data_IF_688799275565
#
_entry.id   IF_688799275565
#
_cell.length_a   1.000
_cell.length_b   1.000
_cell.length_c   1.000
_cell.angle_alpha   90.00
_cell.angle_beta   90.00
_cell.angle_gamma   90.00
#
_symmetry.space_group_name_H-M   'P 1'
#
loop_
_entity.id
_entity.type
_entity.pdbx_description
1 polymer ?
#
# COMPACT_ATOMS: atom_id res chain seq x y z
N UNK A 1 9.65 50.51 9.18
CA UNK A 1 8.59 49.71 8.94
C UNK A 1 9.21 48.71 7.87
N UNK A 2 9.72 48.16 8.75
CA UNK A 2 10.78 46.68 8.14
C UNK A 2 10.19 45.14 9.18
N UNK A 3 8.96 45.19 8.94
CA UNK A 3 8.67 43.68 9.55
C UNK A 3 7.22 43.59 8.31
N UNK A 4 7.23 42.53 7.54
CA UNK A 4 5.94 41.70 7.01
C UNK A 4 6.59 40.97 5.91
N UNK A 5 7.53 40.58 5.96
CA UNK A 5 7.87 39.39 4.96
C UNK A 5 8.99 38.19 5.10
N UNK A 6 8.75 37.66 6.41
CA UNK A 6 9.38 36.48 6.83
C UNK A 6 8.40 35.84 7.17
N UNK A 7 8.40 34.30 7.17
CA UNK A 7 7.89 33.16 7.10
C UNK A 7 6.84 32.33 6.73
N UNK A 8 6.73 32.35 5.24
CA UNK A 8 5.86 31.63 4.80
C UNK A 8 6.83 30.47 3.38
N UNK A 9 8.09 30.63 3.86
CA UNK A 9 8.55 29.64 2.47
C UNK A 9 9.85 28.27 3.30
N UNK A 10 9.74 28.69 4.20
CA UNK A 10 10.64 27.66 5.40
C UNK A 10 10.34 25.85 5.36
N UNK A 11 9.06 25.66 5.35
CA UNK A 11 8.20 24.66 5.56
C UNK A 11 8.84 23.16 4.59
N UNK A 12 8.78 23.90 2.93
CA UNK A 12 9.21 23.00 1.84
C UNK A 12 10.96 22.23 1.81
N UNK A 13 11.74 23.12 2.45
CA UNK A 13 13.15 22.60 2.23
C UNK A 13 13.85 21.25 3.00
N UNK A 14 12.56 20.35 3.78
CA UNK A 14 12.97 19.34 4.68
C UNK A 14 12.27 17.96 3.86
N UNK A 15 11.78 18.56 2.84
CA UNK A 15 11.59 17.19 1.77
C UNK A 15 12.32 16.82 0.99
N UNK A 16 12.80 15.47 0.26
CA UNK A 16 13.70 15.41 -0.93
C UNK A 16 13.41 16.20 -2.13
N UNK A 17 11.75 16.93 -1.96
CA UNK A 17 11.74 17.81 -3.40
C UNK A 17 11.27 18.76 -2.33
N UNK A 18 12.63 19.67 -2.85
CA UNK A 18 13.13 21.10 -1.99
C UNK A 18 11.62 22.20 -2.32
N UNK A 19 11.31 22.45 -3.92
CA UNK A 19 10.44 23.16 -4.29
C UNK A 19 8.95 22.87 -5.16
N UNK A 20 8.09 23.51 -4.90
CA UNK A 20 6.68 23.59 -5.20
C UNK A 20 6.68 23.29 -6.50
N UNK A 21 7.36 24.08 -7.35
CA UNK A 21 7.69 23.53 -8.69
C UNK A 21 7.74 22.74 -9.31
N UNK A 22 8.69 21.68 -9.03
CA UNK A 22 9.23 20.54 -8.90
C UNK A 22 8.66 19.30 -9.21
N UNK A 23 7.20 19.73 -8.09
CA UNK A 23 6.66 18.59 -7.36
C UNK A 23 5.45 18.46 -8.67
N UNK A 24 5.02 20.28 -9.09
CA UNK A 24 4.43 20.23 -10.52
C UNK A 24 4.44 20.10 -11.43
N UNK A 25 5.91 20.09 -11.72
CA UNK A 25 6.87 19.82 -13.27
C UNK A 25 6.09 18.12 -13.19
N UNK A 26 7.09 17.18 -12.28
CA UNK A 26 6.94 16.04 -12.12
C UNK A 26 5.24 15.56 -12.19
N UNK A 27 4.56 16.08 -11.25
CA UNK A 27 2.96 15.79 -11.87
C UNK A 27 2.66 15.97 -13.33
N UNK A 28 3.28 17.21 -14.01
CA UNK A 28 2.29 17.49 -15.05
C UNK A 28 2.95 16.62 -16.37
N UNK A 29 4.75 16.03 -15.83
CA UNK A 29 5.28 15.13 -17.03
C UNK A 29 4.55 13.50 -16.78
N UNK A 30 4.28 13.01 -15.21
CA UNK A 30 4.04 12.28 -15.27
C UNK A 30 2.34 11.89 -15.21
N UNK A 31 1.40 13.01 -15.52
CA UNK A 31 -0.08 12.93 -16.27
C UNK A 31 -0.14 12.90 -18.01
N UNK A 32 1.07 13.92 -18.23
CA UNK A 32 1.14 14.25 -19.84
C UNK A 32 1.52 12.49 -20.15
N UNK A 33 2.70 11.79 -19.90
CA UNK A 33 2.37 10.55 -20.08
C UNK A 33 1.52 9.44 -20.44
N UNK A 34 1.47 9.57 -18.45
CA UNK A 34 -0.32 8.69 -18.49
C UNK A 34 -1.46 8.78 -19.59
N UNK A 35 -1.33 10.22 -19.81
CA UNK A 35 -2.52 10.54 -21.35
C UNK A 35 -1.92 10.19 -22.24
N UNK A 36 -1.14 9.60 -22.54
CA UNK A 36 -0.45 9.07 -24.32
C UNK A 36 -1.80 7.97 -24.39
N UNK A 37 -1.83 7.98 -25.72
CA UNK A 37 -2.93 6.90 -26.19
C UNK A 37 -2.06 5.72 -26.35
N UNK A 38 -0.68 5.39 -26.29
CA UNK A 38 -0.19 3.50 -25.65
C UNK A 38 -0.74 3.04 -24.67
N UNK A 39 -0.66 4.00 -23.59
CA UNK A 39 -1.25 3.72 -22.09
C UNK A 39 -2.64 3.51 -22.11
N UNK A 40 -3.13 4.25 -22.99
CA UNK A 40 -5.03 4.23 -23.34
C UNK A 40 -5.05 2.82 -23.50
N UNK A 41 -4.81 2.06 -24.72
CA UNK A 41 -4.76 1.22 -25.04
C UNK A 41 -4.75 -0.19 -24.47
N UNK A 42 -3.88 0.26 -23.47
CA UNK A 42 -3.85 -0.74 -22.12
C UNK A 42 -4.39 -0.56 -21.15
N UNK A 43 -4.84 0.13 -20.81
CA UNK A 43 -5.40 0.81 -19.42
C UNK A 43 -6.89 -0.53 -19.12
N UNK A 44 -6.34 -1.45 -17.81
CA UNK A 44 -7.24 -2.41 -17.50
C UNK A 44 -8.61 -0.84 -16.40
N UNK A 45 -8.94 -0.22 -17.36
CA UNK A 45 -9.56 0.66 -15.85
C UNK A 45 -11.31 0.45 -16.88
N UNK A 46 -11.93 -0.04 -15.82
CA UNK A 46 -13.33 0.01 -15.93
C UNK A 46 -14.07 1.15 -16.71
N UNK A 47 -15.11 0.51 -18.10
CA UNK A 47 -15.56 1.65 -18.93
C UNK A 47 -16.86 1.82 -18.83
N UNK A 48 -17.02 3.13 -19.22
CA UNK A 48 -18.54 3.26 -19.49
C UNK A 48 -19.44 2.51 -20.52
N UNK A 49 -18.57 1.57 -21.13
CA UNK A 49 -19.41 0.61 -22.07
C UNK A 49 -19.70 -0.75 -21.02
N UNK A 50 -18.83 -0.78 -20.35
CA UNK A 50 -19.11 -2.15 -19.33
C UNK A 50 -20.54 -1.72 -18.41
N UNK A 51 -20.91 -0.28 -18.19
CA UNK A 51 -22.04 0.20 -16.73
C UNK A 51 -23.08 0.16 -17.94
N UNK A 52 -22.99 0.37 -19.35
CA UNK A 52 -24.69 0.20 -19.69
C UNK A 52 -24.72 -1.09 -20.37
N UNK A 53 -23.80 -2.12 -20.64
CA UNK A 53 -24.18 -3.70 -21.04
C UNK A 53 -25.36 -4.47 -19.29
N UNK A 54 -23.99 -3.89 -18.11
CA UNK A 54 -24.82 -4.41 -16.94
C UNK A 54 -26.00 -3.95 -16.93
N UNK A 55 -25.89 -2.87 -16.82
CA UNK A 55 -27.64 -1.67 -16.70
C UNK A 55 -29.02 -2.78 -17.70
N UNK A 56 -28.37 -2.73 -18.67
CA UNK A 56 -29.49 -3.40 -20.17
C UNK A 56 -29.79 -4.61 -19.67
N UNK A 57 -28.56 -5.93 -19.11
CA UNK A 57 -28.93 -7.18 -18.77
C UNK A 57 -29.46 -7.41 -17.30
N UNK A 58 -29.75 -6.08 -16.39
CA UNK A 58 -30.23 -6.09 -15.13
C UNK A 58 -31.64 -5.25 -15.12
N UNK A 59 -32.09 -4.26 -16.44
CA UNK A 59 -33.41 -3.59 -16.45
C UNK A 59 -32.91 -2.32 -15.32
N UNK A 60 -31.99 -2.19 -15.51
CA UNK A 60 -31.47 -0.76 -14.44
C UNK A 60 -31.88 0.64 -15.56
N UNK A 61 -32.46 1.73 -15.02
CA UNK A 61 -31.92 2.92 -15.68
C UNK A 61 -30.65 3.50 -16.06
N UNK A 62 -30.25 3.41 -17.55
CA UNK A 62 -29.36 3.42 -18.00
C UNK A 62 -28.84 5.33 -17.86
N UNK A 63 -27.46 4.98 -17.17
CA UNK A 63 -27.24 6.71 -16.74
C UNK A 63 -25.72 6.18 -17.79
N UNK A 64 -25.99 7.74 -18.50
CA UNK A 64 -24.06 7.92 -18.90
C UNK A 64 -22.77 8.64 -18.41
N UNK A 65 -23.34 8.52 -16.65
CA UNK A 65 -22.45 9.45 -15.68
C UNK A 65 -21.62 8.16 -15.23
N UNK A 66 -20.10 8.34 -15.29
CA UNK A 66 -19.51 7.22 -14.36
C UNK A 66 -19.20 8.02 -12.75
N UNK A 67 -19.59 7.37 -11.93
CA UNK A 67 -19.68 7.76 -10.57
C UNK A 67 -18.31 7.60 -10.00
N UNK A 68 -17.98 8.15 -8.54
CA UNK A 68 -16.79 7.11 -8.15
C UNK A 68 -17.10 6.00 -7.19
N UNK A 69 -18.47 5.67 -6.95
CA UNK A 69 -18.60 4.80 -6.42
C UNK A 69 -18.56 3.14 -7.15
N UNK A 70 -19.24 3.53 -8.61
CA UNK A 70 -18.68 2.50 -9.74
C UNK A 70 -17.71 1.84 -9.75
N UNK A 71 -16.77 3.01 -9.24
CA UNK A 71 -15.41 2.40 -9.90
C UNK A 71 -14.99 1.04 -9.11
N UNK A 72 -14.77 0.95 -8.26
CA UNK A 72 -14.65 -0.44 -7.26
C UNK A 72 -15.69 -1.28 -7.68
N UNK A 73 -16.80 -0.94 -8.19
CA UNK A 73 -17.45 -2.39 -8.55
C UNK A 73 -17.06 -2.82 -9.94
N UNK A 74 -17.08 -1.99 -10.83
CA UNK A 74 -16.70 -2.45 -12.39
C UNK A 74 -15.07 -2.58 -12.14
N UNK A 75 -14.06 -2.04 -11.34
CA UNK A 75 -13.03 -2.62 -11.35
C UNK A 75 -12.64 -3.90 -11.07
N UNK A 76 -13.35 -4.19 -10.04
CA UNK A 76 -13.57 -5.96 -9.44
C UNK A 76 -14.04 -6.88 -10.64
N UNK A 77 -15.23 -6.34 -11.29
CA UNK A 77 -15.52 -7.20 -12.56
C UNK A 77 -14.91 -7.25 -13.47
N UNK A 78 -14.13 -6.26 -14.31
CA UNK A 78 -12.81 -6.34 -15.07
C UNK A 78 -12.10 -7.01 -14.38
N UNK A 79 -11.42 -7.08 -13.47
CA UNK A 79 -10.57 -7.82 -12.98
C UNK A 79 -11.22 -9.48 -12.25
N UNK A 80 -12.05 -9.93 -12.53
CA UNK A 80 -12.65 -11.46 -12.84
C UNK A 80 -13.04 -11.86 -14.03
N UNK A 81 -13.35 -11.36 -14.83
CA UNK A 81 -13.40 -11.05 -16.30
C UNK A 81 -12.26 -11.29 -17.05
N UNK A 82 -11.21 -10.58 -17.30
CA UNK A 82 -10.07 -10.24 -17.95
C UNK A 82 -8.70 -11.05 -17.63
N UNK A 83 -8.83 -10.95 -15.69
CA UNK A 83 -7.80 -12.09 -14.97
C UNK A 83 -8.06 -12.99 -14.49
N UNK A 84 -7.61 -14.09 -14.89
CA UNK A 84 -8.14 -15.10 -14.23
C UNK A 84 -7.72 -15.77 -12.59
N UNK A 85 -7.58 -14.43 -12.01
CA UNK A 85 -7.42 -14.35 -11.03
C UNK A 85 -8.27 -14.04 -9.59
N UNK A 86 -7.80 -15.88 -9.07
CA UNK A 86 -8.77 -16.06 -8.09
C UNK A 86 -8.22 -15.68 -6.53
N UNK A 87 -8.41 -14.65 -5.94
CA UNK A 87 -8.12 -13.93 -4.54
C UNK A 87 -8.16 -14.87 -3.45
N UNK A 88 -9.59 -15.41 -3.87
CA UNK A 88 -9.90 -16.58 -2.64
C UNK A 88 -8.75 -18.22 -2.61
N UNK A 89 -8.58 -18.28 -3.53
CA UNK A 89 -7.85 -19.41 -3.67
C UNK A 89 -6.33 -19.03 -3.61
N UNK A 90 -5.44 -17.59 -3.92
CA UNK A 90 -4.43 -17.33 -3.24
C UNK A 90 -4.42 -16.83 -2.02
N UNK A 91 -5.28 -16.10 -1.08
CA UNK A 91 -5.26 -16.13 0.37
C UNK A 91 -5.22 -17.58 1.03
N UNK A 92 -5.45 -18.87 1.01
CA UNK A 92 -5.51 -20.44 0.93
C UNK A 92 -3.80 -20.46 1.10
N UNK A 93 -2.92 -19.74 0.26
CA UNK A 93 -1.80 -20.28 -0.27
C UNK A 93 -0.78 -19.57 0.98
N UNK A 94 -1.76 -18.63 1.66
CA UNK A 94 -0.62 -17.37 2.31
C UNK A 94 -1.19 -17.65 3.36
N UNK A 95 -1.13 -18.65 4.71
CA UNK A 95 -1.63 -18.60 5.74
C UNK A 95 -0.20 -17.81 7.08
N UNK A 96 -1.06 -16.84 7.48
CA UNK A 96 -0.31 -16.16 8.46
C UNK A 96 1.00 -16.95 9.09
N UNK A 97 0.95 -18.28 9.82
CA UNK A 97 1.83 -19.03 10.38
C UNK A 97 2.70 -19.33 9.46
N UNK A 98 2.76 -19.08 8.18
CA UNK A 98 3.57 -19.71 7.06
C UNK A 98 4.60 -18.01 6.87
N UNK A 99 3.60 -17.72 6.20
CA UNK A 99 4.33 -16.06 5.95
C UNK A 99 5.14 -15.46 6.94
N UNK A 100 5.21 -14.98 8.13
CA UNK A 100 5.40 -14.30 9.31
C UNK A 100 6.94 -14.42 9.24
N UNK A 101 7.23 -15.63 9.77
CA UNK A 101 8.36 -16.56 9.86
C UNK A 101 9.38 -16.19 8.22
N UNK A 102 8.97 -16.30 7.08
CA UNK A 102 9.37 -16.45 5.86
C UNK A 102 9.98 -15.03 5.79
N UNK A 103 8.16 -14.18 6.03
CA UNK A 103 9.21 -12.08 5.88
C UNK A 103 10.06 -11.80 7.11
N UNK A 104 9.88 -12.25 7.84
CA UNK A 104 11.52 -12.55 9.08
C UNK A 104 12.79 -12.56 8.53
N UNK A 105 12.71 -14.22 8.03
CA UNK A 105 13.50 -14.40 7.59
C UNK A 105 14.87 -13.77 6.20
N UNK A 106 13.86 -13.24 5.46
CA UNK A 106 14.15 -12.58 4.14
C UNK A 106 15.06 -11.26 5.06
N UNK A 107 14.45 -10.42 6.10
CA UNK A 107 14.72 -9.23 6.31
C UNK A 107 16.00 -9.87 7.31
N UNK A 108 16.34 -11.02 7.58
CA UNK A 108 17.28 -11.27 8.46
C UNK A 108 18.42 -11.12 7.24
N UNK A 109 18.07 -12.01 6.59
CA UNK A 109 19.17 -12.26 5.87
C UNK A 109 19.86 -10.76 4.43
N UNK A 110 18.23 -9.67 4.87
CA UNK A 110 19.02 -8.60 3.88
C UNK A 110 19.60 -7.49 5.10
N UNK A 111 19.82 -7.44 6.16
CA UNK A 111 19.43 -6.46 7.17
C UNK A 111 21.01 -7.46 8.18
N UNK A 112 21.12 -8.41 7.68
CA UNK A 112 22.10 -8.89 8.83
C UNK A 112 21.77 -9.01 10.20
N UNK A 113 20.67 -9.45 10.41
CA UNK A 113 19.75 -9.22 11.73
C UNK A 113 19.53 -10.38 12.22
N UNK A 114 19.13 -10.60 13.89
CA UNK A 114 18.60 -11.93 13.71
C UNK A 114 17.44 -11.70 15.28
N UNK A 115 16.48 -12.24 14.44
CA UNK A 115 14.94 -11.94 15.52
C UNK A 115 15.26 -13.05 16.61
N UNK A 116 14.57 -13.09 17.55
CA UNK A 116 14.42 -13.71 18.83
C UNK A 116 13.19 -13.34 19.45
N UNK A 117 12.52 -14.50 19.12
CA UNK A 117 10.91 -14.33 20.05
C UNK A 117 10.98 -14.20 21.35
N UNK A 118 10.20 -13.74 21.77
CA UNK A 118 10.22 -13.23 23.66
C UNK A 118 8.87 -13.40 24.13
N UNK A 119 8.79 -15.15 24.51
CA UNK A 119 7.75 -15.75 25.01
C UNK A 119 7.32 -14.73 26.59
N UNK A 120 6.80 -13.60 26.84
CA UNK A 120 6.81 -13.24 28.02
C UNK A 120 5.87 -11.71 28.64
N UNK A 121 5.30 -10.87 28.03
CA UNK A 121 4.50 -9.49 28.27
C UNK A 121 3.28 -9.42 27.33
N UNK A 122 4.10 -9.36 25.93
CA UNK A 122 2.88 -9.17 25.40
C UNK A 122 1.45 -9.66 25.34
N UNK A 123 0.13 -9.70 26.08
CA UNK A 123 -0.62 -10.49 25.58
C UNK A 123 -1.71 -10.37 24.53
N UNK A 124 -1.10 -9.04 23.51
CA UNK A 124 -1.89 -8.65 22.76
C UNK A 124 -0.95 -8.45 21.52
N UNK A 125 0.66 -8.45 21.55
CA UNK A 125 1.39 -8.58 19.86
C UNK A 125 2.10 -9.51 19.91
N UNK A 126 3.08 -10.61 19.19
CA UNK A 126 4.31 -10.46 19.32
C UNK A 126 5.44 -9.70 19.57
N UNK A 127 6.09 -10.15 20.12
CA UNK A 127 7.61 -9.61 20.94
C UNK A 127 8.58 -10.12 20.06
N UNK A 128 9.84 -9.76 19.93
CA UNK A 128 10.80 -9.59 18.93
C UNK A 128 11.83 -9.04 19.59
N UNK A 129 13.14 -9.69 20.43
CA UNK A 129 14.57 -8.70 20.23
C UNK A 129 15.09 -9.16 18.94
N UNK A 130 15.47 -7.99 18.99
CA UNK A 130 16.22 -8.41 17.33
C UNK A 130 18.24 -7.79 17.78
N UNK A 131 19.01 -9.08 17.35
CA UNK A 131 20.55 -8.87 17.67
C UNK A 131 21.04 -8.78 16.51
N UNK A 132 21.92 -8.12 15.97
CA UNK A 132 22.98 -7.95 14.81
C UNK A 132 23.59 -9.85 14.93
N UNK A 133 23.61 -10.16 13.73
CA UNK A 133 23.91 -11.62 13.16
C UNK A 133 25.25 -12.11 14.13
N UNK A 134 26.19 -11.30 14.13
CA UNK A 134 27.41 -12.03 14.09
C UNK A 134 27.70 -11.14 15.80
N UNK A 135 26.83 -10.95 16.44
CA UNK A 135 26.97 -10.18 17.95
C UNK A 135 27.02 -11.50 18.61
N UNK A 136 27.95 -11.26 19.76
CA UNK A 136 28.41 -12.74 20.74
C UNK A 136 28.54 -11.56 22.40
N UNK A 137 28.27 -10.52 22.42
CA UNK A 137 27.96 -10.17 23.44
C UNK A 137 27.03 -9.05 23.54
N UNK A 138 26.26 -8.73 24.31
CA UNK A 138 25.25 -7.82 24.43
C UNK A 138 25.20 -6.61 23.91
N UNK A 139 26.57 -5.75 23.13
CA UNK A 139 26.86 -4.86 22.32
C UNK A 139 25.87 -4.87 21.21
N UNK A 140 25.60 -6.16 20.98
CA UNK A 140 25.10 -6.10 19.66
C UNK A 140 23.38 -6.22 19.95
N UNK A 141 22.81 -5.53 20.77
CA UNK A 141 21.68 -5.26 20.99
C UNK A 141 20.95 -4.23 19.93
N UNK A 142 20.12 -4.64 18.96
CA UNK A 142 19.61 -3.62 18.16
C UNK A 142 18.57 -2.61 18.46
N UNK A 143 17.08 -3.64 19.37
CA UNK A 143 16.04 -3.19 19.85
C UNK A 143 15.25 -4.11 19.72
N UNK A 144 13.92 -3.48 20.22
CA UNK A 144 12.53 -4.75 20.03
C UNK A 144 11.41 -4.50 18.91
N UNK A 145 11.02 -5.34 18.33
CA UNK A 145 10.02 -5.69 17.18
C UNK A 145 9.07 -5.75 17.90
N UNK A 146 7.63 -4.78 17.65
CA UNK A 146 6.39 -5.62 18.12
C UNK A 146 5.53 -5.44 16.86
N UNK A 147 4.58 -7.09 16.40
CA UNK A 147 4.21 -7.57 15.47
C UNK A 147 3.01 -7.65 16.10
N UNK A 148 1.80 -6.72 15.50
CA UNK A 148 0.39 -6.43 16.11
C UNK A 148 -0.43 -7.17 14.62
N UNK A 149 -0.49 -8.19 14.27
CA UNK A 149 -1.32 -9.02 13.24
C UNK A 149 -3.03 -8.91 12.91
N UNK A 150 -3.40 -8.93 14.57
CA UNK A 150 -4.51 -9.16 14.72
C UNK A 150 -5.66 -7.83 14.67
N UNK A 151 -7.19 -7.95 13.76
CA UNK A 151 -7.89 -6.81 14.21
C UNK A 151 -8.09 -6.81 15.63
N UNK A 152 -7.94 -5.93 16.37
CA UNK A 152 -8.51 -5.73 17.82
C UNK A 152 -10.02 -5.63 17.61
N UNK A 153 -11.33 -6.25 18.32
CA UNK A 153 -12.58 -5.67 18.72
C UNK A 153 -12.77 -4.54 18.98
N UNK A 154 -13.64 -3.62 18.27
CA UNK A 154 -14.00 -2.40 18.95
C UNK A 154 -14.45 -2.70 20.54
N UNK A 155 -13.86 -1.54 21.36
CA UNK A 155 -14.19 -2.22 22.79
C UNK A 155 -16.08 -1.01 22.28
N UNK A 156 -17.41 -2.07 22.45
CA UNK A 156 -18.54 -1.07 22.22
C UNK A 156 -18.77 -0.65 23.38
#
# INVERSE_FOLDING_TARGET
>A
SRWSKVQLTQKTDRHFCVDPSSVFSFWMVSKHISSRPSWHSRSCHPSRAEKREMHTNRGLPIDDNFYIWDYRYYDRLYVARNLDFDDFLVKKYFPVSVVIPAILDIYQNLLGVKFVEITGDARDAQQFAVWEMDAKDESGFIGYCYLDLFPRGKAL
#
